data_IF_551891289285
#
_entry.id   IF_551891289285
#
_cell.length_a   1.000
_cell.length_b   1.000
_cell.length_c   1.000
_cell.angle_alpha   90.00
_cell.angle_beta   90.00
_cell.angle_gamma   90.00
#
_symmetry.space_group_name_H-M   'P 1'
#
loop_
_entity.id
_entity.type
_entity.pdbx_description
1 polymer ?
#
# COMPACT_ATOMS: atom_id res chain seq x y z
N UNK A 1 15.78 22.16 -11.77
CA UNK A 1 14.74 20.78 -11.41
C UNK A 1 14.36 20.68 -10.33
N UNK A 2 13.17 20.33 -9.82
CA UNK A 2 12.45 20.13 -8.61
C UNK A 2 11.95 18.62 -8.61
N UNK A 3 12.21 18.66 -7.10
CA UNK A 3 12.19 17.28 -6.74
C UNK A 3 11.13 17.21 -6.08
N UNK A 4 10.33 16.46 -6.47
CA UNK A 4 8.75 16.17 -6.33
C UNK A 4 8.52 14.65 -5.96
N UNK A 5 9.72 13.94 -6.18
CA UNK A 5 9.35 12.49 -5.98
C UNK A 5 10.37 12.10 -4.85
N UNK A 6 10.02 11.22 -3.58
CA UNK A 6 11.14 11.02 -2.61
C UNK A 6 10.85 9.27 -2.36
N UNK A 7 12.10 9.02 -2.71
CA UNK A 7 12.78 7.53 -2.41
C UNK A 7 12.58 7.15 -0.83
N UNK A 8 11.56 6.52 -0.76
CA UNK A 8 11.86 5.81 0.69
C UNK A 8 11.37 4.82 0.96
N UNK A 9 11.29 3.41 2.20
CA UNK A 9 11.15 2.13 1.79
C UNK A 9 10.45 1.57 2.79
N UNK A 10 9.86 0.71 2.82
CA UNK A 10 8.51 0.07 3.46
C UNK A 10 8.95 -1.24 4.06
N UNK A 11 8.66 -1.94 5.05
CA UNK A 11 8.12 -3.68 5.14
C UNK A 11 6.81 -3.79 4.41
N UNK A 12 7.17 -4.85 3.90
CA UNK A 12 6.13 -5.40 3.36
C UNK A 12 6.01 -6.84 4.10
N UNK A 13 5.06 -7.46 3.96
CA UNK A 13 4.98 -8.74 4.45
C UNK A 13 4.34 -9.50 3.36
N UNK A 14 5.59 -10.60 3.30
CA UNK A 14 6.22 -11.01 2.44
C UNK A 14 4.99 -12.08 1.48
N UNK A 15 4.46 -12.95 2.01
CA UNK A 15 2.94 -13.48 1.35
C UNK A 15 2.05 -12.61 0.56
N UNK A 16 2.51 -10.95 1.37
CA UNK A 16 1.33 -10.16 0.05
C UNK A 16 1.93 -9.71 -0.72
N UNK A 17 3.30 -9.24 -0.94
CA UNK A 17 4.07 -8.70 -1.49
C UNK A 17 4.20 -9.61 -2.96
N UNK A 18 4.44 -11.17 -2.30
CA UNK A 18 4.22 -12.20 -3.74
C UNK A 18 3.07 -12.51 -4.23
N UNK A 19 2.18 -12.35 -3.43
CA UNK A 19 0.84 -12.63 -4.15
C UNK A 19 0.06 -11.12 -4.49
N UNK A 20 0.62 -10.07 -4.23
CA UNK A 20 0.40 -9.06 -5.22
C UNK A 20 1.52 -8.50 -6.54
N UNK A 21 2.27 -9.15 -6.58
CA UNK A 21 2.85 -9.55 -7.97
C UNK A 21 2.46 -10.51 -8.89
N UNK A 22 2.32 -11.83 -8.37
CA UNK A 22 1.21 -12.72 -9.11
C UNK A 22 0.22 -12.62 -9.82
N UNK A 23 -0.85 -10.97 -8.52
CA UNK A 23 -2.17 -11.24 -9.57
C UNK A 23 -1.70 -9.11 -10.11
N UNK A 24 -0.53 -9.19 -10.38
CA UNK A 24 -0.14 -7.98 -11.12
C UNK A 24 0.30 -8.39 -12.40
N UNK A 25 0.45 -9.42 -12.49
CA UNK A 25 1.98 -9.67 -13.44
C UNK A 25 1.63 -9.42 -14.86
N UNK A 26 0.08 -9.64 -15.29
CA UNK A 26 -0.69 -9.09 -16.57
C UNK A 26 -1.32 -7.89 -16.78
N UNK A 27 -0.92 -7.03 -15.66
CA UNK A 27 -1.49 -5.52 -15.92
C UNK A 27 -0.15 -4.29 -15.66
N UNK A 28 -1.07 -3.44 -15.49
CA UNK A 28 0.05 -2.15 -15.00
C UNK A 28 0.23 -2.03 -14.19
N UNK A 29 -0.30 -2.50 -13.24
CA UNK A 29 -0.45 -1.94 -11.61
C UNK A 29 1.21 -2.58 -11.11
N UNK A 30 1.40 -1.77 -10.55
CA UNK A 30 2.67 -1.92 -9.57
C UNK A 30 2.61 -1.45 -8.35
N UNK A 31 3.79 -1.66 -7.34
CA UNK A 31 3.79 -1.35 -5.91
C UNK A 31 3.53 0.42 -5.91
N UNK A 32 4.41 1.05 -6.56
CA UNK A 32 4.59 2.62 -6.77
C UNK A 32 3.21 3.12 -6.69
N UNK A 33 2.58 2.45 -7.98
CA UNK A 33 1.53 2.96 -8.41
C UNK A 33 0.25 2.99 -6.96
N UNK A 34 0.46 1.99 -6.55
CA UNK A 34 -0.77 1.50 -5.37
C UNK A 34 -0.72 2.29 -4.57
N UNK A 35 0.98 2.47 -3.64
CA UNK A 35 1.03 2.92 -2.63
C UNK A 35 0.73 4.57 -2.80
N UNK A 36 0.82 5.28 -4.17
CA UNK A 36 0.71 6.75 -4.29
C UNK A 36 -1.00 6.91 -4.46
N UNK A 37 -1.42 5.84 -4.87
CA UNK A 37 -3.01 5.99 -5.20
C UNK A 37 -3.42 5.61 -3.92
N UNK A 38 -2.92 4.94 -3.19
CA UNK A 38 -3.52 4.89 -1.45
C UNK A 38 -3.88 5.60 -0.59
N UNK A 39 -2.15 6.59 -0.77
CA UNK A 39 -1.94 7.88 -0.14
C UNK A 39 -2.83 8.61 0.00
N UNK A 40 -2.76 8.79 -1.78
CA UNK A 40 -3.92 10.07 -1.88
C UNK A 40 -5.07 9.66 -2.10
N UNK A 41 -5.70 8.38 -1.91
CA UNK A 41 -7.17 8.17 -1.37
C UNK A 41 -7.25 8.07 0.07
N UNK A 42 -6.37 7.65 0.53
CA UNK A 42 -6.41 8.05 2.48
C UNK A 42 -6.60 9.36 2.73
N UNK A 43 -5.99 10.66 1.59
CA UNK A 43 -5.81 11.77 2.40
C UNK A 43 -7.11 12.44 1.95
N UNK A 44 -7.53 11.74 1.17
CA UNK A 44 -9.07 12.82 0.27
C UNK A 44 -10.04 12.03 0.50
N UNK A 45 -10.25 10.84 0.93
CA UNK A 45 -11.63 10.09 1.59
C UNK A 45 -11.72 9.18 3.18
N UNK A 46 -12.39 9.98 3.48
CA UNK A 46 -12.93 9.66 4.97
C UNK A 46 -13.25 8.36 5.16
N UNK A 47 -13.76 7.74 4.25
CA UNK A 47 -13.87 6.14 4.31
C UNK A 47 -13.38 5.38 4.45
N UNK A 48 -12.29 5.33 3.28
CA UNK A 48 -11.25 5.13 2.77
C UNK A 48 -10.23 4.82 4.17
N UNK A 49 -9.95 6.04 4.37
CA UNK A 49 -9.12 6.50 5.81
C UNK A 49 -9.59 5.47 7.08
N UNK A 50 -10.27 5.40 7.54
CA UNK A 50 -11.18 4.82 8.52
C UNK A 50 -11.07 2.84 7.99
N UNK A 51 -11.18 3.16 6.85
CA UNK A 51 -10.61 1.17 6.54
C UNK A 51 -10.11 0.71 6.73
N UNK A 52 -9.03 2.01 6.38
CA UNK A 52 -7.31 1.38 6.51
C UNK A 52 -7.00 1.14 7.89
N UNK A 53 -7.66 2.46 8.99
CA UNK A 53 -7.41 2.37 10.18
C UNK A 53 -7.52 1.59 10.81
N UNK A 54 -8.83 1.22 10.68
CA UNK A 54 -9.27 -0.02 11.38
C UNK A 54 -9.23 -1.67 10.98
N UNK A 55 -8.47 -1.37 9.99
CA UNK A 55 -8.18 -3.08 9.42
C UNK A 55 -7.72 -3.98 9.96
N UNK A 56 -8.35 -4.66 10.39
CA UNK A 56 -7.87 -5.94 11.64
C UNK A 56 -7.65 -7.41 10.70
N UNK A 57 -6.99 -7.62 9.40
CA UNK A 57 -7.47 -8.59 8.95
C UNK A 57 -6.37 -9.34 8.52
N UNK A 58 -5.11 -9.15 9.12
CA UNK A 58 -3.94 -9.47 8.89
C UNK A 58 -3.64 -10.39 10.05
N UNK A 59 -3.07 -11.37 9.91
CA UNK A 59 -2.63 -12.13 10.93
C UNK A 59 -1.48 -12.18 11.32
N UNK A 60 -0.70 -11.17 11.32
CA UNK A 60 0.42 -10.97 11.81
C UNK A 60 0.13 -10.43 13.07
N UNK A 61 1.37 -10.58 14.46
CA UNK A 61 0.94 -9.85 15.50
C UNK A 61 1.46 -8.66 15.48
N UNK A 62 1.35 -8.02 16.49
CA UNK A 62 1.90 -6.38 16.47
C UNK A 62 1.21 -5.80 15.68
N UNK A 63 0.98 -4.14 15.71
CA UNK A 63 0.22 -3.22 15.25
C UNK A 63 1.15 -2.54 13.87
N UNK A 64 2.34 -3.60 14.22
CA UNK A 64 3.10 -2.33 12.84
C UNK A 64 2.77 -2.79 11.09
N UNK A 65 1.78 -3.77 11.09
CA UNK A 65 1.14 -4.27 9.81
C UNK A 65 -0.36 -3.69 9.51
#
# INVERSE_FOLDING_TARGET
MKKEIKLTSVKIIESLYNNFKLKTVNSNMNLQKLVNRAIHQYLNDDDIKESIETYDKLHLSGSQF
#
